data_IF_968444151080
#
_entry.id   IF_968444151080
#
_cell.length_a   1.000
_cell.length_b   1.000
_cell.length_c   1.000
_cell.angle_alpha   90.00
_cell.angle_beta   90.00
_cell.angle_gamma   90.00
#
_symmetry.space_group_name_H-M   'P 1'
#
loop_
_entity.id
_entity.type
_entity.pdbx_description
1 polymer ?
#
# COMPACT_ATOMS: atom_id res chain seq x y z
N UNK A 1 -0.07 11.49 8.21
CA UNK A 1 0.96 12.34 7.46
C UNK A 1 0.78 12.17 5.98
N UNK A 2 1.39 11.09 5.62
CA UNK A 2 1.19 10.56 4.37
C UNK A 2 -0.28 10.37 3.54
N UNK A 3 -1.26 9.59 4.29
CA UNK A 3 -2.59 9.81 3.95
C UNK A 3 -2.70 10.85 3.19
N UNK A 4 -2.75 11.74 4.57
CA UNK A 4 -3.60 13.74 4.05
C UNK A 4 -2.80 14.06 2.77
N UNK A 5 -1.46 13.49 2.94
CA UNK A 5 -0.90 14.23 1.63
C UNK A 5 -0.93 13.29 0.22
N UNK A 6 -1.78 11.86 0.15
CA UNK A 6 -2.05 11.27 -0.82
C UNK A 6 -2.70 12.25 -1.87
N UNK A 7 -3.58 12.66 -1.76
CA UNK A 7 -4.46 14.10 -2.93
C UNK A 7 -3.75 14.71 -3.65
N UNK A 8 -2.75 15.37 -3.39
CA UNK A 8 -1.91 16.07 -3.88
C UNK A 8 -0.52 15.22 -5.11
N UNK A 9 -0.32 13.93 -5.14
CA UNK A 9 0.52 13.71 -5.69
C UNK A 9 -0.74 12.85 -6.73
N UNK A 10 -1.99 12.68 -6.56
CA UNK A 10 -3.17 11.86 -7.23
C UNK A 10 -3.48 13.02 -8.09
N UNK A 11 -3.45 14.45 -7.87
CA UNK A 11 -3.88 15.53 -8.79
C UNK A 11 -2.45 15.82 -10.42
N UNK A 12 -1.37 15.70 -9.13
CA UNK A 12 -0.26 16.06 -9.90
C UNK A 12 -0.08 14.50 -11.44
N UNK A 13 -0.34 13.35 -10.72
CA UNK A 13 -0.79 12.13 -11.72
C UNK A 13 -1.49 12.96 -12.59
N UNK A 14 -2.82 12.98 -12.44
CA UNK A 14 -4.14 13.37 -13.03
C UNK A 14 -3.67 14.55 -14.31
N UNK A 15 -2.72 15.58 -14.33
CA UNK A 15 -2.59 16.25 -14.68
C UNK A 15 -1.25 16.37 -15.87
N UNK A 16 -0.52 15.47 -15.39
CA UNK A 16 0.91 15.63 -16.03
C UNK A 16 1.40 14.27 -16.53
N UNK A 17 0.63 12.86 -16.30
CA UNK A 17 0.46 11.42 -17.06
C UNK A 17 0.71 11.83 -18.60
N UNK A 18 0.16 12.58 -19.20
CA UNK A 18 0.50 12.25 -20.70
C UNK A 18 1.95 13.73 -21.15
N UNK A 19 2.26 13.98 -20.24
CA UNK A 19 3.33 15.10 -20.03
C UNK A 19 4.81 15.38 -19.79
N UNK A 20 5.30 15.89 -19.98
CA UNK A 20 7.11 15.78 -19.56
C UNK A 20 7.18 15.55 -18.62
N UNK A 21 6.23 16.14 -17.32
CA UNK A 21 5.99 16.34 -16.13
C UNK A 21 5.64 14.38 -15.70
N UNK A 22 4.87 13.54 -16.90
CA UNK A 22 4.49 12.56 -15.87
C UNK A 22 5.76 11.48 -15.22
N UNK A 23 6.78 11.14 -15.89
CA UNK A 23 7.80 10.31 -14.73
C UNK A 23 7.96 10.76 -13.14
N UNK A 24 7.91 12.69 -12.72
CA UNK A 24 7.91 12.96 -11.67
C UNK A 24 6.72 12.38 -10.19
N UNK A 25 5.60 13.23 -11.93
CA UNK A 25 4.18 12.55 -10.84
C UNK A 25 4.08 11.15 -10.55
N UNK A 26 4.93 10.46 -11.13
CA UNK A 26 4.54 8.92 -10.82
C UNK A 26 5.59 8.18 -9.51
N UNK A 27 6.27 8.89 -9.58
CA UNK A 27 7.46 8.65 -8.28
C UNK A 27 7.07 9.80 -7.72
N UNK A 28 6.21 10.49 -7.37
CA UNK A 28 6.01 11.59 -6.28
C UNK A 28 4.92 10.83 -5.70
N UNK A 29 3.64 10.57 -6.54
CA UNK A 29 3.09 8.95 -6.30
C UNK A 29 3.43 7.60 -5.33
N UNK A 30 4.37 7.31 -6.50
CA UNK A 30 5.17 5.69 -5.57
C UNK A 30 5.24 6.03 -4.34
N UNK A 31 6.15 7.18 -3.83
CA UNK A 31 7.12 7.56 -2.60
C UNK A 31 6.28 7.60 -1.67
N UNK A 32 5.19 8.91 -2.03
CA UNK A 32 3.81 8.49 -1.06
C UNK A 32 3.32 7.28 -0.57
N UNK A 33 3.14 6.27 -1.40
CA UNK A 33 2.14 5.26 -1.18
C UNK A 33 3.69 4.38 -0.54
N UNK A 34 4.82 3.91 -1.12
CA UNK A 34 6.05 3.59 -0.01
C UNK A 34 5.71 4.09 1.38
N UNK A 35 6.08 5.34 1.40
CA UNK A 35 5.63 5.73 3.23
C UNK A 35 5.12 5.75 4.07
N UNK A 36 3.64 5.51 3.11
CA UNK A 36 2.36 5.32 3.52
C UNK A 36 2.50 3.54 4.02
N UNK A 37 2.99 2.35 3.34
CA UNK A 37 2.90 1.35 3.68
C UNK A 37 4.16 0.94 4.61
N UNK A 38 5.49 1.50 4.84
CA UNK A 38 6.68 1.72 5.66
C UNK A 38 5.58 1.96 7.07
N UNK A 39 5.26 2.80 7.16
CA UNK A 39 4.56 3.51 8.10
C UNK A 39 3.56 2.65 8.94
N UNK A 40 2.87 2.01 7.98
CA UNK A 40 1.65 0.41 8.24
C UNK A 40 2.74 -0.44 9.29
N UNK A 41 3.54 -0.64 8.19
CA UNK A 41 4.73 -1.79 8.75
C UNK A 41 5.16 -1.72 10.28
N UNK A 42 5.46 -0.20 10.43
CA UNK A 42 6.26 0.06 11.49
C UNK A 42 5.19 0.06 12.87
N UNK A 43 4.00 0.45 12.35
CA UNK A 43 3.37 0.19 13.46
C UNK A 43 2.62 -1.22 13.80
N UNK A 44 2.74 -2.08 12.70
CA UNK A 44 2.10 -3.28 13.09
C UNK A 44 3.46 -4.16 13.57
N UNK A 45 4.52 -3.76 12.91
CA UNK A 45 5.96 -4.24 13.91
C UNK A 45 5.81 -3.73 15.64
N UNK A 46 6.12 -2.43 15.50
CA UNK A 46 5.75 -2.44 17.08
C UNK A 46 4.91 -3.11 17.75
N UNK A 47 3.93 -3.02 17.22
CA UNK A 47 2.51 -3.50 18.00
C UNK A 47 2.98 -5.20 18.28
N UNK A 48 3.14 -5.69 17.15
CA UNK A 48 3.62 -7.19 17.25
C UNK A 48 4.82 -7.92 17.99
N UNK A 49 5.36 -7.37 17.85
CA UNK A 49 6.79 -7.70 18.30
C UNK A 49 7.05 -7.65 20.09
N UNK A 50 6.91 -8.89 20.58
CA UNK A 50 6.94 -8.94 22.31
C UNK A 50 5.30 -9.16 22.28
N UNK A 51 4.10 -9.02 21.87
CA UNK A 51 2.86 -8.70 21.61
C UNK A 51 2.88 -7.49 22.92
N UNK A 52 3.30 -6.66 22.55
CA UNK A 52 3.40 -5.29 23.34
C UNK A 52 1.93 -4.57 23.43
N UNK A 53 1.36 -4.73 22.60
CA UNK A 53 -0.23 -3.98 22.26
C UNK A 53 -1.21 -4.78 21.73
N UNK A 54 -0.60 -6.46 21.17
CA UNK A 54 -1.93 -7.26 20.93
C UNK A 54 -2.58 -7.75 22.58
N UNK A 55 -4.01 -7.76 22.74
CA UNK A 55 -4.36 -8.84 23.48
C UNK A 55 -3.78 -10.04 23.95
N UNK A 56 -3.20 -10.29 25.17
CA UNK A 56 -2.97 -11.84 25.20
C UNK A 56 -3.45 -12.56 25.12
N UNK A 57 -4.69 -12.65 25.17
CA UNK A 57 -6.20 -14.15 23.65
C UNK A 57 -5.52 -13.97 22.54
N UNK A 58 -5.12 -12.75 21.81
CA UNK A 58 -5.38 -12.48 20.16
C UNK A 58 -4.06 -13.95 19.57
N UNK A 59 -4.77 -14.62 18.58
CA UNK A 59 -4.25 -15.75 17.81
C UNK A 59 -3.62 -15.64 17.18
N UNK A 60 -2.25 -16.47 17.55
CA UNK A 60 -0.99 -16.51 16.37
C UNK A 60 -1.49 -16.26 15.08
N UNK A 61 -2.20 -17.48 14.87
CA UNK A 61 -2.60 -17.03 13.21
C UNK A 61 -3.08 -16.12 12.74
N UNK A 62 -3.81 -15.21 13.46
CA UNK A 62 -4.48 -13.84 12.73
C UNK A 62 -3.16 -13.15 12.85
N UNK A 63 -2.26 -12.89 13.44
CA UNK A 63 -0.59 -12.07 13.80
C UNK A 63 0.06 -12.49 13.08
N UNK A 64 0.15 -13.77 12.41
CA UNK A 64 0.99 -14.38 11.20
C UNK A 64 0.66 -14.12 10.17
N UNK A 65 -0.88 -14.33 10.04
CA UNK A 65 -1.52 -13.48 8.75
C UNK A 65 -1.23 -12.15 8.11
N UNK A 66 -1.74 -11.38 9.52
CA UNK A 66 -1.59 -9.89 9.39
C UNK A 66 -0.48 -9.39 8.73
N UNK A 67 0.99 -10.32 9.35
CA UNK A 67 2.27 -9.95 9.53
C UNK A 67 2.49 -10.57 8.04
N UNK A 68 2.30 -11.23 7.46
CA UNK A 68 2.20 -11.62 5.69
C UNK A 68 1.46 -10.87 5.17
N UNK A 69 0.36 -10.39 5.32
CA UNK A 69 -0.17 -9.56 4.18
C UNK A 69 0.80 -8.57 4.29
N UNK A 70 1.38 -7.11 5.71
CA UNK A 70 1.80 -6.43 5.39
C UNK A 70 3.39 -6.04 4.54
N UNK A 71 3.80 -7.76 4.78
CA UNK A 71 5.40 -7.51 4.49
C UNK A 71 5.71 -7.12 2.78
N UNK A 72 4.90 -7.83 1.97
CA UNK A 72 5.20 -7.74 0.48
C UNK A 72 4.76 -5.94 -0.03
N UNK A 73 3.88 -5.44 0.91
CA UNK A 73 2.97 -4.07 0.45
C UNK A 73 4.15 -2.91 -0.10
N UNK A 74 5.09 -2.64 0.74
CA UNK A 74 5.81 -1.71 0.73
C UNK A 74 7.60 -2.28 -0.34
N UNK A 75 7.50 -3.30 -0.38
CA UNK A 75 8.00 -4.14 -1.96
C UNK A 75 7.26 -3.75 -3.26
N UNK A 76 5.92 -4.46 -3.14
CA UNK A 76 5.42 -3.95 -3.97
C UNK A 76 4.89 -2.84 -4.89
N UNK A 77 4.77 -1.55 -3.75
CA UNK A 77 4.99 -0.40 -4.21
C UNK A 77 6.47 0.21 -4.52
N UNK A 78 7.44 -0.38 -4.45
CA UNK A 78 8.60 -0.04 -4.63
C UNK A 78 9.09 -0.55 -5.99
N UNK A 79 8.78 -1.69 -6.19
CA UNK A 79 8.77 -2.18 -7.77
C UNK A 79 7.77 -1.59 -8.58
N UNK A 80 5.99 -1.33 -8.63
CA UNK A 80 6.06 -0.22 -9.28
C UNK A 80 6.60 0.95 -9.66
N UNK A 81 6.90 1.78 -8.26
CA UNK A 81 7.66 3.36 -8.66
C UNK A 81 8.98 3.02 -9.43
N UNK A 82 9.91 1.94 -9.68
CA UNK A 82 10.85 1.44 -9.87
C UNK A 82 10.54 1.79 -11.85
N UNK A 83 9.34 1.92 -11.92
CA UNK A 83 8.76 1.02 -13.18
C UNK A 83 8.71 2.33 -13.65
N UNK A 84 8.71 3.41 -13.03
CA UNK A 84 7.97 4.85 -13.51
C UNK A 84 9.41 5.44 -13.91
N UNK A 85 10.68 5.08 -13.86
CA UNK A 85 11.86 5.47 -14.43
C UNK A 85 12.00 5.25 -16.05
N UNK A 86 11.33 3.93 -16.28
CA UNK A 86 11.66 3.40 -17.87
C UNK A 86 9.77 3.84 -18.75
N UNK A 87 8.50 3.75 -17.66
CA UNK A 87 7.50 4.17 -18.25
C UNK A 87 6.73 4.62 -17.33
N UNK A 88 6.14 6.02 -17.06
CA UNK A 88 5.28 6.70 -15.72
C UNK A 88 3.86 6.25 -16.00
N UNK A 89 3.50 5.90 -17.61
CA UNK A 89 2.13 5.37 -17.90
C UNK A 89 2.31 4.23 -16.87
N UNK A 90 2.98 2.94 -17.36
CA UNK A 90 3.26 1.82 -16.97
C UNK A 90 2.81 1.63 -15.33
N UNK A 91 3.95 2.65 -14.58
CA UNK A 91 3.29 2.83 -12.97
C UNK A 91 2.39 3.24 -12.70
N UNK A 92 1.52 4.31 -13.00
CA UNK A 92 0.56 4.68 -13.13
C UNK A 92 -0.55 3.58 -12.87
N UNK A 93 -0.64 2.80 -14.25
CA UNK A 93 -2.07 1.74 -14.27
C UNK A 93 -1.68 0.66 -13.26
N UNK A 94 0.26 0.42 -13.09
CA UNK A 94 0.02 -0.73 -11.45
C UNK A 94 -0.63 0.08 -10.39
N UNK A 95 -0.09 0.91 -10.31
CA UNK A 95 -0.26 1.50 -8.53
C UNK A 95 -2.09 1.72 -9.14
N UNK A 96 -2.92 1.63 -9.88
CA UNK A 96 -4.30 0.97 -10.30
C UNK A 96 -4.89 0.03 -10.08
N UNK A 97 -3.76 -1.51 -10.58
CA UNK A 97 -3.75 -2.25 -10.52
C UNK A 97 -3.86 -2.98 -9.09
N UNK A 98 -2.67 -1.90 -8.71
CA UNK A 98 -2.34 -2.83 -6.95
C UNK A 98 -3.83 -2.51 -5.93
N UNK A 99 -4.65 -1.26 -6.48
CA UNK A 99 -5.47 -0.70 -5.40
C UNK A 99 -6.59 -1.37 -5.63
N UNK A 100 -7.28 -1.85 -7.31
CA UNK A 100 -8.12 -2.96 -7.42
C UNK A 100 -8.10 -4.44 -6.72
N UNK A 101 -6.75 -4.33 -6.64
CA UNK A 101 -6.58 -5.98 -6.19
C UNK A 101 -6.49 -5.82 -4.58
N UNK A 102 -6.55 -5.29 -3.55
CA UNK A 102 -6.32 -4.97 -2.42
C UNK A 102 -8.02 -4.79 -2.32
N UNK A 103 -8.48 -3.66 -2.78
CA UNK A 103 -10.43 -3.48 -2.91
C UNK A 103 -10.76 -5.07 -3.06
N UNK A 104 -10.35 -5.48 -4.15
CA UNK A 104 -11.05 -7.37 -3.96
C UNK A 104 -10.48 -8.39 -3.11
N UNK A 105 -9.66 -8.16 -2.79
CA UNK A 105 -8.95 -9.58 -1.19
C UNK A 105 -10.18 -8.61 -0.18
N UNK A 106 -10.02 -7.48 -0.26
CA UNK A 106 -10.47 -7.13 1.05
C UNK A 106 -12.21 -6.97 0.78
N UNK A 107 -12.71 -7.04 -0.32
CA UNK A 107 -14.16 -7.45 0.02
C UNK A 107 -14.60 -8.84 -0.15
N UNK A 108 -13.71 -10.04 -0.97
CA UNK A 108 -13.75 -11.33 -0.53
C UNK A 108 -13.32 -11.44 0.88
N UNK A 109 -12.18 -11.26 1.43
CA UNK A 109 -12.10 -11.61 2.92
C UNK A 109 -13.36 -10.90 3.49
N UNK A 110 -13.48 -9.67 3.63
CA UNK A 110 -14.76 -9.52 4.33
C UNK A 110 -16.03 -10.25 4.72
N UNK A 111 -16.03 -10.90 3.86
CA UNK A 111 -17.53 -11.85 3.61
C UNK A 111 -17.85 -12.89 4.05
N UNK A 112 -16.60 -13.58 4.71
CA UNK A 112 -16.56 -15.09 5.02
C UNK A 112 -16.24 -14.92 6.78
N UNK A 113 -16.57 -13.52 7.48
CA UNK A 113 -16.60 -13.41 8.70
C UNK A 113 -17.75 -13.72 10.03
N UNK A 114 -19.05 -13.88 8.96
CA UNK A 114 -20.14 -14.55 9.78
C UNK A 114 -20.40 -15.70 10.29
N UNK A 115 -20.32 -15.64 11.50
CA UNK A 115 -20.32 -17.13 12.16
C UNK A 115 -22.15 -17.23 12.22
N UNK A 116 -22.51 -18.05 11.66
CA UNK A 116 -23.64 -18.93 12.11
C UNK A 116 -23.79 -19.24 13.38
#
# INVERSE_FOLDING_TARGET
MFVAFIPFPTRLVAEHVRTDGAQAAALTYGITLIGTAVMFNAIWFYASLGRRLLREDADPRVVSGITRSYLPGPWIYLAATLIALASPLASVILFGAIAVFYVAESSLFGRNGTPD
#
